data_IF_192362949370
#
_entry.id   IF_192362949370
#
_cell.length_a   1.000
_cell.length_b   1.000
_cell.length_c   1.000
_cell.angle_alpha   90.00
_cell.angle_beta   90.00
_cell.angle_gamma   90.00
#
_symmetry.space_group_name_H-M   'P 1'
#
loop_
_entity.id
_entity.type
_entity.pdbx_description
1 polymer ?
#
# COMPACT_ATOMS: atom_id res chain seq x y z
N UNK A 1 -31.07 18.32 18.23
CA UNK A 1 -30.47 17.33 18.23
C UNK A 1 -29.40 17.23 17.75
N UNK A 2 -28.16 17.69 17.92
CA UNK A 2 -27.07 17.29 17.54
C UNK A 2 -26.59 16.29 17.79
N UNK A 3 -26.43 15.23 16.12
CA UNK A 3 -25.90 14.17 15.67
C UNK A 3 -24.37 13.81 16.04
N UNK A 4 -23.87 12.91 17.51
CA UNK A 4 -22.81 12.85 17.78
C UNK A 4 -21.75 11.76 16.91
N UNK A 5 -22.51 11.42 15.62
CA UNK A 5 -22.57 10.07 14.67
C UNK A 5 -21.69 10.96 13.07
N UNK A 6 -20.43 10.88 13.20
CA UNK A 6 -19.50 11.09 12.11
C UNK A 6 -19.54 9.62 11.08
N UNK A 7 -20.28 10.40 9.70
CA UNK A 7 -20.23 8.97 8.90
C UNK A 7 -20.57 7.69 9.15
N UNK A 8 -20.57 6.75 8.32
CA UNK A 8 -21.09 5.35 8.23
C UNK A 8 -19.99 4.38 7.79
N UNK A 9 -18.74 4.90 7.46
CA UNK A 9 -17.63 4.06 6.95
C UNK A 9 -16.67 4.62 7.53
N UNK A 10 -15.16 4.06 7.66
CA UNK A 10 -13.87 4.90 8.15
C UNK A 10 -13.30 5.98 6.98
N UNK A 11 -13.95 5.59 5.79
CA UNK A 11 -13.47 6.62 4.95
C UNK A 11 -14.51 8.17 4.90
N UNK A 12 -15.54 7.93 5.68
CA UNK A 12 -16.45 8.97 5.65
C UNK A 12 -15.90 9.87 6.86
N UNK A 13 -15.61 8.91 7.89
CA UNK A 13 -15.15 9.49 9.46
C UNK A 13 -13.79 10.35 9.10
N UNK A 14 -12.91 9.50 8.24
CA UNK A 14 -11.45 10.33 8.04
C UNK A 14 -11.43 11.37 7.26
N UNK A 15 -12.21 11.63 6.00
CA UNK A 15 -12.56 12.45 5.20
C UNK A 15 -12.85 13.36 5.80
N UNK A 16 -14.24 13.64 6.70
CA UNK A 16 -14.63 15.07 7.63
C UNK A 16 -13.69 15.32 8.55
N UNK A 17 -12.74 14.51 9.03
CA UNK A 17 -11.75 15.18 10.29
C UNK A 17 -10.72 15.75 9.51
N UNK A 18 -9.99 15.13 7.89
CA UNK A 18 -9.06 15.82 7.42
C UNK A 18 -9.57 16.95 6.46
N UNK A 19 -10.90 17.33 6.45
CA UNK A 19 -11.77 18.46 6.05
C UNK A 19 -11.83 19.58 6.66
N UNK A 20 -11.70 19.07 8.06
CA UNK A 20 -11.18 20.39 9.09
C UNK A 20 -10.30 20.69 9.39
N UNK A 21 -9.44 20.50 8.82
CA UNK A 21 -7.94 21.21 8.33
C UNK A 21 -6.97 21.18 10.26
N UNK A 22 -6.99 19.91 10.18
CA UNK A 22 -6.29 20.03 11.73
C UNK A 22 -4.43 20.09 11.69
N UNK A 23 -3.82 20.38 12.47
CA UNK A 23 -2.58 20.54 12.39
C UNK A 23 -1.73 19.47 12.62
N UNK A 24 -2.51 18.28 13.41
CA UNK A 24 -2.23 17.35 13.78
C UNK A 24 -2.86 16.29 14.00
N UNK A 25 -3.10 14.83 13.31
CA UNK A 25 -3.87 14.04 13.86
C UNK A 25 -3.40 12.57 14.08
N UNK A 26 -4.07 12.20 15.20
CA UNK A 26 -3.57 10.99 15.96
C UNK A 26 -4.44 9.80 15.56
N UNK A 27 -4.24 8.63 15.41
CA UNK A 27 -4.60 7.65 14.56
C UNK A 27 -4.20 6.95 15.73
N UNK A 28 -5.23 5.86 16.73
CA UNK A 28 -4.82 5.51 17.83
C UNK A 28 -5.21 3.97 17.90
N UNK A 29 -4.78 2.87 17.38
CA UNK A 29 -5.17 1.38 17.35
C UNK A 29 -6.22 1.09 16.54
N UNK A 30 -5.78 1.23 15.32
CA UNK A 30 -6.63 1.31 14.63
C UNK A 30 -7.08 -0.40 14.13
N UNK A 31 -7.79 -0.64 13.67
CA UNK A 31 -8.12 -1.92 12.79
C UNK A 31 -7.56 -1.74 11.40
N UNK A 32 -6.95 -2.92 10.74
CA UNK A 32 -6.57 -2.97 9.61
C UNK A 32 -7.18 -1.92 8.57
N UNK A 33 -8.47 -2.65 8.16
CA UNK A 33 -9.12 -1.81 7.66
C UNK A 33 -9.02 -0.33 7.09
N UNK A 34 -9.04 0.04 9.28
CA UNK A 34 -8.91 1.55 9.19
C UNK A 34 -7.73 2.33 8.75
N UNK A 35 -6.34 1.46 8.82
CA UNK A 35 -4.98 1.60 8.38
C UNK A 35 -5.41 1.73 6.77
N UNK A 36 -5.85 0.80 5.81
CA UNK A 36 -5.91 0.71 4.72
C UNK A 36 -7.18 1.94 4.13
N UNK A 37 -8.14 2.62 4.17
CA UNK A 37 -8.57 3.39 4.55
C UNK A 37 -8.52 4.60 4.54
N UNK A 38 -6.94 4.90 5.95
CA UNK A 38 -6.73 6.13 5.85
C UNK A 38 -5.59 6.84 5.26
N UNK A 39 -5.19 5.67 4.05
CA UNK A 39 -3.94 5.50 3.62
C UNK A 39 -4.21 5.89 1.91
N UNK A 40 -5.68 5.70 1.39
CA UNK A 40 -6.59 5.67 0.40
C UNK A 40 -7.13 7.08 0.91
N UNK A 41 -7.77 7.47 1.67
CA UNK A 41 -7.98 8.88 2.08
C UNK A 41 -7.46 10.06 2.35
N UNK A 42 -6.17 9.85 2.39
CA UNK A 42 -4.93 10.58 2.54
C UNK A 42 -4.36 10.78 1.14
N UNK A 43 -4.03 9.82 0.44
CA UNK A 43 -3.31 9.94 -0.96
C UNK A 43 -4.85 11.21 -1.77
N UNK A 44 -5.88 10.30 -1.64
CA UNK A 44 -6.93 11.23 -2.05
C UNK A 44 -7.21 12.95 -1.69
N UNK A 45 -6.63 13.09 -1.04
CA UNK A 45 -7.20 14.34 -0.56
C UNK A 45 -6.29 15.26 -1.13
N UNK A 46 -6.96 16.52 -1.55
CA UNK A 46 -6.95 17.51 -2.69
C UNK A 46 -5.80 18.34 -1.74
N UNK A 47 -6.05 18.98 -0.48
CA UNK A 47 -5.64 20.16 -0.15
C UNK A 47 -4.66 19.18 0.70
N UNK A 48 -3.68 20.23 1.62
CA UNK A 48 -3.23 20.13 3.05
C UNK A 48 -2.84 18.84 3.86
N UNK A 49 -2.39 18.19 3.90
CA UNK A 49 -2.42 17.12 5.08
C UNK A 49 -2.31 17.48 6.09
N UNK A 50 -2.61 17.33 7.33
CA UNK A 50 -2.18 17.23 8.84
C UNK A 50 -1.04 16.17 9.24
N UNK A 51 0.06 17.16 9.61
CA UNK A 51 0.88 15.59 10.59
C UNK A 51 0.34 14.54 10.91
N UNK A 52 0.41 13.37 10.34
CA UNK A 52 -0.60 12.09 10.70
C UNK A 52 0.38 11.15 11.85
N UNK A 53 -0.38 11.29 12.79
CA UNK A 53 0.65 9.89 13.69
C UNK A 53 0.09 9.11 13.96
N UNK A 54 0.16 7.84 13.25
CA UNK A 54 -0.31 6.82 13.42
C UNK A 54 0.05 5.44 14.81
N UNK A 55 -0.38 5.14 15.72
CA UNK A 55 -0.16 4.27 16.57
C UNK A 55 -0.67 3.11 16.56
N UNK A 56 -0.38 1.98 16.06
CA UNK A 56 -0.80 0.89 16.03
C UNK A 56 0.03 -0.37 16.69
N UNK A 57 -0.98 -1.74 16.98
CA UNK A 57 -0.65 -2.88 17.10
C UNK A 57 0.73 -3.44 16.19
N UNK A 58 1.72 -3.83 16.37
CA UNK A 58 2.92 -4.01 15.76
C UNK A 58 2.34 -5.39 14.85
N UNK A 59 1.48 -6.42 14.97
CA UNK A 59 1.24 -7.25 13.95
C UNK A 59 0.24 -6.98 12.96
N UNK A 60 -0.95 -6.11 13.38
CA UNK A 60 -1.45 -4.99 12.38
C UNK A 60 -0.87 -4.64 11.32
N UNK A 61 0.02 -3.74 11.74
CA UNK A 61 0.76 -3.14 10.97
C UNK A 61 1.54 -3.73 9.89
N UNK A 62 2.16 -4.83 10.63
CA UNK A 62 2.56 -6.31 9.63
C UNK A 62 1.66 -6.67 8.57
N UNK A 63 0.76 -6.66 8.96
CA UNK A 63 -0.09 -8.04 8.19
C UNK A 63 -1.49 -6.88 7.29
N UNK A 64 -1.25 -5.63 7.72
CA UNK A 64 -1.64 -4.83 6.61
C UNK A 64 -0.88 -4.01 5.54
N UNK A 65 0.46 -3.76 6.34
CA UNK A 65 1.85 -3.38 4.69
C UNK A 65 2.36 -5.43 3.95
N UNK A 66 1.78 -6.46 4.40
CA UNK A 66 2.37 -7.09 3.58
C UNK A 66 1.45 -6.83 2.11
N UNK A 67 0.15 -6.23 2.15
CA UNK A 67 -0.59 -5.76 0.93
C UNK A 67 0.85 -4.49 0.18
N UNK A 68 1.35 -4.98 -0.94
CA UNK A 68 1.66 -4.38 -2.01
C UNK A 68 1.57 -2.61 -1.72
N UNK A 69 0.24 -2.43 -2.24
CA UNK A 69 -0.34 -1.15 -2.47
C UNK A 69 -0.92 -0.36 -1.50
N UNK A 70 -1.45 -1.08 -0.56
CA UNK A 70 -1.26 0.01 0.95
C UNK A 70 -0.07 0.36 1.61
N UNK A 71 1.35 -0.69 1.04
CA UNK A 71 2.52 -0.51 1.77
C UNK A 71 3.03 0.59 0.72
N UNK A 72 3.37 0.67 -0.23
CA UNK A 72 3.43 2.14 -0.95
C UNK A 72 2.95 2.81 -1.36
N UNK A 73 1.53 3.09 -1.07
CA UNK A 73 0.95 4.29 -0.96
C UNK A 73 1.12 5.04 0.57
N UNK A 74 1.40 4.21 1.76
CA UNK A 74 1.68 4.46 3.16
C UNK A 74 3.19 5.29 2.70
N UNK A 75 4.38 4.22 2.44
CA UNK A 75 4.60 5.07 2.03
C UNK A 75 5.33 6.42 1.18
N UNK A 76 4.56 6.51 0.18
CA UNK A 76 4.45 7.91 -0.40
C UNK A 76 4.17 8.63 0.66
N UNK A 77 3.48 8.63 1.33
CA UNK A 77 2.57 9.47 2.52
C UNK A 77 4.30 9.84 3.67
N UNK A 78 4.58 9.16 4.14
CA UNK A 78 6.07 8.83 4.86
C UNK A 78 6.85 9.79 4.23
N UNK A 79 7.67 9.44 3.13
CA UNK A 79 8.36 10.59 2.25
C UNK A 79 8.32 11.65 2.26
N UNK A 80 7.06 11.88 1.88
CA UNK A 80 6.64 13.29 2.13
C UNK A 80 6.69 14.00 3.41
N UNK A 81 6.73 13.03 4.57
CA UNK A 81 6.40 13.78 5.87
C UNK A 81 5.18 14.12 6.53
N UNK A 82 4.47 13.39 5.78
CA UNK A 82 2.82 13.30 6.70
C UNK A 82 1.91 12.31 7.47
N UNK A 83 3.23 11.32 6.98
CA UNK A 83 2.71 9.93 8.30
C UNK A 83 3.65 9.71 8.92
N UNK A 84 3.54 9.04 10.12
CA UNK A 84 4.69 8.90 11.03
C UNK A 84 4.15 7.24 11.27
N UNK A 85 4.59 5.96 11.71
CA UNK A 85 4.23 4.93 12.19
C UNK A 85 5.07 4.46 13.04
N UNK A 86 4.17 4.50 14.55
CA UNK A 86 4.68 3.78 15.70
C UNK A 86 3.91 2.51 16.55
N UNK A 87 4.97 1.84 16.76
CA UNK A 87 4.23 0.49 17.31
C UNK A 87 3.25 0.20 19.00
N UNK A 88 2.16 0.31 19.09
CA UNK A 88 1.51 0.62 20.54
C UNK A 88 1.55 -0.15 20.83
N UNK A 89 2.25 -0.39 22.22
CA UNK A 89 2.67 -1.35 23.27
C UNK A 89 1.44 -1.30 23.97
N UNK A 90 0.42 -0.61 24.12
CA UNK A 90 -0.75 0.17 25.18
C UNK A 90 -1.48 -1.36 25.16
N UNK A 91 -1.65 -2.27 25.99
CA UNK A 91 -3.00 -2.66 26.02
C UNK A 91 -4.06 -1.24 26.94
N UNK A 92 -5.34 -1.76 25.99
CA UNK A 92 -6.61 -0.62 26.31
C UNK A 92 -7.22 0.43 25.77
N UNK A 93 -6.44 1.08 25.35
CA UNK A 93 -7.49 1.99 24.07
C UNK A 93 -7.90 1.61 23.35
N UNK A 94 -9.12 2.26 23.04
CA UNK A 94 -10.41 1.72 21.76
C UNK A 94 -9.95 2.91 20.61
N UNK A 95 -10.17 1.85 19.55
CA UNK A 95 -9.93 3.17 18.25
C UNK A 95 -10.11 4.11 18.24
N UNK A 96 -9.12 5.31 17.57
CA UNK A 96 -9.79 6.27 17.92
C UNK A 96 -8.71 7.31 16.79
N UNK A 97 -9.49 8.61 16.58
CA UNK A 97 -8.90 9.95 15.92
C UNK A 97 -9.04 11.15 16.89
N UNK A 98 -7.68 11.64 17.26
CA UNK A 98 -7.28 12.12 18.44
C UNK A 98 -6.69 13.65 17.33
N UNK A 99 -7.51 15.11 17.29
CA UNK A 99 -7.14 16.13 17.23
C UNK A 99 -7.10 16.94 18.60
N UNK A 100 -6.19 18.26 18.17
CA UNK A 100 -6.42 19.27 19.15
C UNK A 100 -8.16 19.55 19.78
N UNK A 101 -9.21 19.68 18.80
CA UNK A 101 -10.20 20.66 18.96
C UNK A 101 -11.29 19.25 18.88
N UNK A 102 -11.12 17.75 18.51
CA UNK A 102 -12.03 16.73 18.52
C UNK A 102 -11.14 15.08 18.96
N UNK A 103 -11.97 14.81 19.58
CA UNK A 103 -12.03 13.06 19.58
C UNK A 103 -13.17 12.62 18.94
N UNK A 104 -12.81 11.19 17.96
CA UNK A 104 -13.48 10.15 17.71
C UNK A 104 -13.25 9.12 17.93
N UNK A 105 -14.08 8.59 18.56
CA UNK A 105 -14.24 6.87 18.67
C UNK A 105 -14.68 6.31 17.59
N UNK A 106 -13.68 5.22 16.48
CA UNK A 106 -14.53 4.52 15.86
C UNK A 106 -15.12 3.45 16.67
N UNK A 107 -16.55 3.14 16.05
CA UNK A 107 -17.01 1.65 16.51
C UNK A 107 -17.49 0.92 15.42
N UNK A 108 -17.43 -0.40 15.37
CA UNK A 108 -17.83 -1.41 14.31
C UNK A 108 -18.84 -1.83 14.74
N UNK A 109 -19.89 -1.85 13.89
CA UNK A 109 -21.14 -2.89 14.30
C UNK A 109 -21.92 -3.45 12.31
N UNK A 110 -21.71 -4.65 12.62
CA UNK A 110 -22.39 -5.65 11.36
C UNK A 110 -21.62 -5.21 10.35
N UNK A 111 -20.55 -4.34 9.91
CA UNK A 111 -19.39 -4.41 8.72
C UNK A 111 -19.98 -2.53 8.52
N UNK A 112 -20.62 -1.68 9.61
CA UNK A 112 -19.99 -0.12 9.46
C UNK A 112 -19.32 -0.10 10.46
N UNK A 113 -18.34 1.11 9.77
CA UNK A 113 -18.00 2.05 11.33
C UNK A 113 -18.15 3.81 11.36
N UNK A 114 -18.70 3.35 12.13
CA UNK A 114 -18.91 4.47 12.81
C UNK A 114 -18.38 5.41 13.59
N UNK A 115 -18.33 6.98 13.48
CA UNK A 115 -17.27 8.08 14.58
C UNK A 115 -18.35 8.55 15.72
N UNK A 116 -17.95 7.81 16.56
CA UNK A 116 -18.59 8.86 17.81
C UNK A 116 -18.16 10.20 18.08
N UNK A 117 -18.00 10.99 18.00
CA UNK A 117 -17.40 12.35 18.23
C UNK A 117 -17.72 13.40 19.28
N UNK A 118 -16.68 14.26 20.21
CA UNK A 118 -17.11 14.97 21.02
C UNK A 118 -15.85 16.02 21.15
N UNK A 119 -16.22 17.57 21.01
CA UNK A 119 -15.46 18.60 20.67
C UNK A 119 -15.49 19.20 22.37
N UNK A 120 -15.91 18.44 23.20
CA UNK A 120 -15.65 18.98 24.87
C UNK A 120 -14.45 19.41 24.94
N UNK A 121 -13.69 20.62 25.32
CA UNK A 121 -12.37 20.67 25.72
C UNK A 121 -11.87 20.21 26.12
N UNK A 122 -12.58 20.29 27.62
CA UNK A 122 -11.67 19.37 28.78
C UNK A 122 -11.06 17.88 28.24
N UNK A 123 -11.98 17.20 27.90
CA UNK A 123 -12.07 15.94 27.46
C UNK A 123 -10.92 15.69 26.58
N UNK A 124 -10.90 16.54 25.65
CA UNK A 124 -10.46 16.74 23.89
C UNK A 124 -8.12 16.88 24.38
N UNK A 125 -8.37 17.96 25.37
CA UNK A 125 -7.62 18.19 25.92
C UNK A 125 -6.83 17.06 26.22
N UNK A 126 -7.15 16.51 27.48
CA UNK A 126 -6.88 15.27 28.36
C UNK A 126 -6.74 14.19 27.24
N UNK A 127 -7.59 14.08 25.90
CA UNK A 127 -7.27 12.85 25.04
C UNK A 127 -6.00 13.14 24.27
N UNK A 128 -5.89 14.25 23.53
CA UNK A 128 -4.58 15.04 22.81
C UNK A 128 -3.33 14.14 23.87
N UNK A 129 -3.37 14.96 25.15
CA UNK A 129 -2.03 14.87 26.14
C UNK A 129 -1.55 13.83 25.95
N UNK A 130 -2.96 12.71 26.44
CA UNK A 130 -2.30 11.43 26.77
C UNK A 130 -1.87 10.57 25.35
N UNK A 131 -2.65 10.92 24.37
CA UNK A 131 -2.21 10.53 23.17
C UNK A 131 -0.63 10.80 22.76
N UNK A 132 -0.08 12.06 22.83
CA UNK A 132 1.01 12.82 22.44
C UNK A 132 2.08 11.87 23.60
N UNK A 133 1.99 11.64 24.82
CA UNK A 133 2.63 10.91 25.58
C UNK A 133 2.52 9.46 25.39
N UNK A 134 1.72 9.22 24.82
CA UNK A 134 2.01 7.75 24.47
C UNK A 134 2.63 7.59 22.82
N UNK A 135 2.63 8.80 22.03
CA UNK A 135 3.51 8.52 21.15
C UNK A 135 4.94 9.05 20.99
N UNK A 136 5.22 9.47 22.68
CA UNK A 136 6.87 9.88 22.17
C UNK A 136 7.64 8.68 22.84
N UNK A 137 7.06 7.78 24.04
CA UNK A 137 7.50 6.94 24.43
C UNK A 137 7.21 6.01 23.31
N UNK A 138 6.47 5.76 22.20
CA UNK A 138 6.32 4.49 21.31
C UNK A 138 7.86 4.17 19.95
N UNK A 139 7.99 3.37 20.28
CA UNK A 139 8.68 2.82 19.35
C UNK A 139 8.51 3.10 17.59
N UNK A 140 9.42 3.78 16.78
CA UNK A 140 9.14 3.42 15.01
C UNK A 140 9.12 2.33 14.62
N UNK A 141 7.72 2.25 13.76
CA UNK A 141 7.63 1.26 12.67
C UNK A 141 8.16 1.68 11.94
N UNK A 142 8.98 0.78 10.64
CA UNK A 142 9.49 1.51 9.22
C UNK A 142 9.28 0.62 8.26
N UNK A 143 8.52 1.44 7.33
CA UNK A 143 8.11 0.55 6.05
C UNK A 143 9.17 0.10 5.26
N UNK A 144 9.15 -1.20 4.81
CA UNK A 144 10.31 -1.48 3.85
C UNK A 144 10.08 -1.46 2.24
N UNK A 145 8.79 -1.49 1.83
CA UNK A 145 8.08 -1.17 0.75
C UNK A 145 8.36 0.34 0.43
N UNK A 146 9.07 0.34 -0.78
CA UNK A 146 9.54 1.66 -1.19
C UNK A 146 8.18 2.41 -1.91
N UNK A 147 8.25 3.56 -1.66
CA UNK A 147 6.99 4.70 -2.26
C UNK A 147 6.93 4.18 -3.69
N UNK A 148 5.71 4.30 -3.85
CA UNK A 148 4.65 4.00 -5.41
C UNK A 148 5.34 4.89 -6.65
N UNK A 149 5.52 6.18 -6.06
CA UNK A 149 5.55 7.07 -6.99
C UNK A 149 6.85 6.83 -7.68
N UNK A 150 8.38 6.72 -6.66
CA UNK A 150 9.33 6.17 -6.90
C UNK A 150 9.61 4.83 -7.62
N UNK A 151 8.43 3.98 -7.57
CA UNK A 151 8.41 3.03 -7.93
C UNK A 151 8.57 3.28 -9.32
N UNK A 152 6.96 3.83 -9.77
CA UNK A 152 6.65 4.63 -11.11
C UNK A 152 8.08 5.20 -11.71
N UNK A 153 8.58 6.01 -11.04
CA UNK A 153 9.35 6.70 -11.99
C UNK A 153 10.28 6.03 -12.63
N UNK A 154 10.91 5.29 -11.46
CA UNK A 154 11.88 4.64 -11.66
C UNK A 154 11.80 3.37 -13.21
N UNK A 155 10.48 2.04 -12.84
CA UNK A 155 10.21 2.16 -14.03
C UNK A 155 10.41 3.00 -15.25
N UNK A 156 9.59 3.79 -15.54
CA UNK A 156 9.63 5.03 -16.72
C UNK A 156 11.34 5.21 -16.92
N UNK A 157 12.39 5.54 -15.93
CA UNK A 157 13.27 5.66 -16.05
C UNK A 157 14.57 4.75 -16.78
N UNK A 158 14.46 3.55 -15.90
CA UNK A 158 15.19 2.68 -15.77
C UNK A 158 15.01 1.34 -16.75
N UNK A 159 13.73 0.78 -17.22
CA UNK A 159 13.15 0.10 -18.26
C UNK A 159 12.92 0.35 -19.26
N UNK A 160 11.48 1.21 -19.22
CA UNK A 160 11.18 2.05 -20.24
C UNK A 160 9.22 2.38 -19.85
N UNK A 161 9.29 3.79 -20.21
CA UNK A 161 7.79 4.33 -20.45
C UNK A 161 6.63 3.05 -20.29
N UNK A 162 6.72 2.38 -21.54
CA UNK A 162 5.54 1.32 -21.81
C UNK A 162 5.69 0.02 -20.63
N UNK A 163 6.26 -0.26 -19.76
CA UNK A 163 5.88 -1.14 -18.44
C UNK A 163 5.89 -0.12 -17.54
N UNK A 164 6.00 1.10 -17.49
CA UNK A 164 6.30 1.58 -16.22
C UNK A 164 3.65 1.93 -16.30
N UNK A 165 3.54 1.89 -17.54
CA UNK A 165 1.83 2.36 -18.17
C UNK A 165 1.37 0.98 -17.91
N UNK A 166 2.26 -0.11 -18.03
CA UNK A 166 1.42 -0.78 -17.65
C UNK A 166 1.42 -2.15 -16.12
N UNK A 167 2.34 -1.70 -15.85
CA UNK A 167 2.38 -1.89 -14.23
C UNK A 167 1.16 -0.89 -13.70
N UNK A 168 1.09 0.51 -13.97
CA UNK A 168 -0.15 1.24 -13.23
C UNK A 168 -1.53 0.79 -13.69
N UNK A 169 -1.29 -0.09 -14.75
CA UNK A 169 -3.11 -0.57 -15.33
C UNK A 169 -3.06 -1.84 -14.68
N UNK A 170 -1.89 -2.46 -14.31
CA UNK A 170 -2.46 -3.63 -13.51
C UNK A 170 -2.79 -3.01 -12.55
N UNK A 171 -2.08 -2.50 -11.55
CA UNK A 171 -2.56 -1.97 -9.75
C UNK A 171 -3.92 -1.37 -10.26
N UNK A 172 -4.41 -0.38 -10.84
CA UNK A 172 -5.70 0.09 -11.11
C UNK A 172 -6.52 -1.01 -10.67
N UNK A 173 -6.50 -1.45 -11.57
CA UNK A 173 -6.87 -3.26 -11.31
C UNK A 173 -7.53 -3.76 -10.35
N UNK A 174 -6.55 -4.10 -9.95
CA UNK A 174 -5.92 -4.67 -8.23
C UNK A 174 -6.66 -3.73 -7.33
N UNK A 175 -6.52 -2.41 -7.62
CA UNK A 175 -7.06 -1.78 -6.47
C UNK A 175 -8.83 -1.64 -6.51
N UNK A 176 -9.22 -2.04 -7.85
CA UNK A 176 -10.87 -1.91 -7.95
C UNK A 176 -11.19 -3.05 -7.61
N UNK A 177 -10.75 -4.45 -7.23
CA UNK A 177 -10.68 -6.01 -7.06
C UNK A 177 -10.12 -5.86 -5.54
N UNK A 178 -10.05 -4.91 -4.65
CA UNK A 178 -9.66 -5.22 -3.23
C UNK A 178 -11.28 -5.38 -2.79
N UNK A 179 -10.78 -6.85 -1.78
CA UNK A 179 -12.14 -7.78 -1.33
C UNK A 179 -11.70 -9.11 -0.65
N UNK A 180 -10.95 -9.98 -1.24
CA UNK A 180 -10.01 -10.67 -0.72
C UNK A 180 -8.81 -11.05 -0.09
N UNK A 181 -7.69 -10.05 -0.17
CA UNK A 181 -6.88 -10.00 0.36
C UNK A 181 -5.63 -10.94 -0.17
N UNK A 182 -5.81 -11.85 -1.20
CA UNK A 182 -4.93 -12.53 -2.19
C UNK A 182 -4.02 -11.75 -3.67
N UNK A 183 -3.96 -10.50 -3.13
CA UNK A 183 -3.30 -9.44 -4.39
C UNK A 183 -1.93 -10.37 -5.32
N UNK A 184 -2.26 -10.67 -6.51
CA UNK A 184 -0.56 -10.72 -6.68
C UNK A 184 0.82 -9.78 -5.99
N UNK A 185 1.38 -10.59 -5.57
CA UNK A 185 2.73 -9.93 -5.00
C UNK A 185 3.39 -8.39 -5.87
N UNK A 186 3.90 -7.88 -5.67
CA UNK A 186 4.83 -7.35 -6.69
C UNK A 186 5.88 -7.45 -7.96
N UNK A 187 6.87 -8.35 -7.26
CA UNK A 187 7.60 -9.06 -8.22
C UNK A 187 6.63 -9.96 -9.06
N UNK A 188 5.77 -10.90 -9.10
CA UNK A 188 4.40 -11.32 -10.10
C UNK A 188 4.00 -10.32 -10.88
N UNK A 189 3.45 -8.65 -10.20
CA UNK A 189 3.40 -8.10 -11.15
C UNK A 189 4.58 -7.58 -11.98
N UNK A 190 5.63 -6.82 -11.32
CA UNK A 190 6.90 -6.84 -12.03
C UNK A 190 6.88 -7.57 -13.21
N UNK A 191 7.12 -9.10 -13.22
CA UNK A 191 7.63 -9.90 -13.87
C UNK A 191 6.37 -10.39 -15.05
N UNK A 192 5.55 -10.05 -15.16
CA UNK A 192 3.94 -10.16 -16.37
C UNK A 192 4.06 -9.04 -16.71
N UNK A 193 4.66 -7.68 -16.41
CA UNK A 193 4.97 -6.50 -17.52
C UNK A 193 5.94 -6.40 -18.12
N UNK A 194 7.02 -7.18 -17.53
CA UNK A 194 8.48 -7.59 -18.24
C UNK A 194 7.84 -8.13 -19.15
N UNK A 195 7.60 -9.49 -18.89
CA UNK A 195 7.15 -10.38 -20.19
C UNK A 195 6.56 -9.82 -21.21
N UNK A 196 5.62 -9.03 -20.74
CA UNK A 196 4.36 -8.22 -21.82
C UNK A 196 5.56 -7.36 -22.93
N UNK A 197 6.18 -6.40 -22.52
CA UNK A 197 7.13 -5.42 -22.85
C UNK A 197 8.16 -6.18 -23.39
N UNK A 198 8.42 -7.63 -22.85
CA UNK A 198 9.96 -8.52 -23.73
C UNK A 198 11.18 -8.03 -23.31
N UNK A 199 11.09 -7.02 -21.91
CA UNK A 199 12.10 -6.99 -21.28
C UNK A 199 13.65 -7.91 -21.03
N UNK A 200 14.74 -7.36 -20.60
CA UNK A 200 15.56 -8.50 -20.11
C UNK A 200 15.30 -8.89 -18.22
N UNK A 201 15.27 -10.12 -18.42
CA UNK A 201 14.87 -10.43 -17.03
C UNK A 201 15.96 -10.20 -15.63
N UNK A 202 17.15 -9.52 -16.38
CA UNK A 202 18.69 -9.21 -15.47
C UNK A 202 17.97 -7.68 -15.46
N UNK A 203 17.38 -6.59 -16.27
CA UNK A 203 17.21 -5.56 -16.10
C UNK A 203 16.13 -4.96 -14.97
N UNK A 204 15.08 -5.78 -15.39
CA UNK A 204 13.65 -5.33 -14.22
C UNK A 204 13.97 -6.75 -12.80
N UNK A 205 15.07 -7.27 -12.96
CA UNK A 205 15.81 -8.27 -11.59
C UNK A 205 16.47 -7.19 -10.81
N UNK A 206 17.55 -6.51 -11.64
CA UNK A 206 18.18 -5.58 -11.25
C UNK A 206 17.43 -4.14 -10.96
N UNK A 207 16.67 -3.65 -11.55
CA UNK A 207 16.10 -2.66 -10.86
C UNK A 207 15.11 -2.92 -9.96
N UNK A 208 14.36 -4.06 -9.92
CA UNK A 208 13.77 -4.33 -8.44
C UNK A 208 14.65 -4.42 -7.25
N UNK A 209 15.85 -5.10 -7.56
CA UNK A 209 16.48 -4.90 -6.19
C UNK A 209 16.94 -3.71 -5.63
N UNK A 210 17.36 -2.68 -6.72
CA UNK A 210 18.01 -1.34 -6.66
C UNK A 210 16.99 -0.57 -5.95
N UNK A 211 15.74 -0.50 -6.00
CA UNK A 211 14.52 0.03 -5.98
C UNK A 211 14.34 -0.48 -4.40
N UNK A 212 14.61 -1.76 -4.31
CA UNK A 212 13.82 -2.47 -3.02
C UNK A 212 13.08 -3.20 -2.97
N UNK A 213 12.22 -3.53 -4.15
CA UNK A 213 11.10 -4.38 -4.12
C UNK A 213 11.23 -5.72 -3.69
N UNK A 214 12.20 -6.64 -4.55
CA UNK A 214 13.37 -7.72 -3.63
C UNK A 214 14.34 -7.95 -3.92
N UNK A 215 14.91 -8.94 -3.78
CA UNK A 215 16.15 -9.60 -4.05
C UNK A 215 15.92 -10.57 -5.33
N UNK A 216 17.43 -10.70 -6.17
CA UNK A 216 17.48 -11.13 -7.26
C UNK A 216 17.04 -12.42 -6.89
N UNK A 217 17.35 -12.66 -5.89
CA UNK A 217 16.68 -14.66 -5.70
C UNK A 217 15.91 -14.36 -5.85
N UNK A 218 14.57 -14.10 -5.19
CA UNK A 218 13.21 -13.66 -4.90
C UNK A 218 12.79 -13.43 -6.10
N UNK A 219 12.80 -12.46 -7.68
CA UNK A 219 12.98 -12.49 -8.76
C UNK A 219 13.02 -13.48 -9.61
N UNK A 220 14.04 -14.36 -9.02
CA UNK A 220 14.04 -15.92 -10.05
C UNK A 220 13.38 -16.70 -9.70
N UNK A 221 13.09 -16.87 -8.22
CA UNK A 221 12.15 -18.02 -7.49
C UNK A 221 10.97 -17.53 -8.29
N UNK A 222 10.12 -16.35 -8.22
CA UNK A 222 9.04 -16.12 -8.87
C UNK A 222 8.61 -16.59 -10.22
N UNK A 223 9.85 -16.14 -11.29
CA UNK A 223 10.24 -16.46 -12.46
C UNK A 223 10.17 -17.81 -12.82
N UNK A 224 10.37 -18.66 -12.22
CA UNK A 224 10.93 -20.31 -12.56
C UNK A 224 9.14 -20.63 -11.59
N UNK A 225 8.57 -20.17 -10.72
CA UNK A 225 7.22 -20.28 -10.61
C UNK A 225 6.24 -20.10 -11.89
N UNK A 226 6.59 -18.93 -12.46
CA UNK A 226 5.88 -18.54 -13.69
C UNK A 226 6.05 -19.22 -14.85
N UNK A 227 6.79 -19.73 -15.21
CA UNK A 227 7.34 -20.58 -16.39
C UNK A 227 6.55 -21.84 -15.94
N UNK A 228 6.83 -22.33 -14.85
CA UNK A 228 6.26 -23.85 -14.58
C UNK A 228 4.62 -24.00 -14.33
N UNK A 229 4.23 -22.39 -14.79
CA UNK A 229 2.62 -22.50 -14.70
C UNK A 229 2.57 -22.25 -15.85
N UNK A 230 3.14 -22.08 -16.84
CA UNK A 230 3.36 -22.04 -18.81
C UNK A 230 2.52 -19.98 -18.38
N UNK A 231 2.74 -19.39 -17.35
CA UNK A 231 2.37 -17.97 -17.48
C UNK A 231 3.35 -17.08 -18.52
N UNK A 232 4.69 -17.22 -18.41
CA UNK A 232 5.99 -16.47 -19.18
C UNK A 232 6.79 -17.81 -19.78
N UNK A 233 7.89 -17.39 -20.38
CA UNK A 233 8.37 -17.94 -20.51
C UNK A 233 9.65 -17.29 -20.96
N UNK A 234 11.05 -17.55 -21.62
CA UNK A 234 12.17 -17.20 -21.94
C UNK A 234 12.93 -17.15 -23.27
N UNK A 235 13.45 -16.51 -23.87
CA UNK A 235 14.05 -16.82 -24.86
C UNK A 235 15.29 -15.68 -24.87
N UNK A 236 16.51 -16.90 -25.19
CA UNK A 236 17.71 -16.31 -24.98
C UNK A 236 18.97 -15.08 -25.52
N UNK A 237 19.07 -14.57 -25.14
CA UNK A 237 19.57 -13.37 -25.96
C UNK A 237 21.50 -12.94 -26.02
N UNK A 238 21.78 -13.28 -27.38
CA UNK A 238 23.40 -13.33 -27.49
C UNK A 238 23.72 -11.65 -26.71
N UNK A 239 24.83 -12.10 -26.10
CA UNK A 239 25.71 -11.28 -25.77
C UNK A 239 27.00 -11.14 -25.91
N UNK A 240 28.00 -10.24 -26.51
CA UNK A 240 29.18 -10.29 -26.62
C UNK A 240 30.55 -11.14 -26.00
N UNK A 241 30.42 -11.16 -24.68
CA UNK A 241 31.12 -12.01 -23.24
C UNK A 241 30.13 -12.62 -22.27
N UNK A 242 30.02 -13.61 -22.07
CA UNK A 242 29.78 -14.03 -20.75
C UNK A 242 28.77 -15.49 -21.45
N UNK A 243 27.57 -15.34 -20.34
CA UNK A 243 26.08 -16.39 -20.71
C UNK A 243 24.84 -15.39 -21.73
N UNK A 244 24.39 -15.85 -22.19
CA UNK A 244 23.09 -15.11 -22.65
C UNK A 244 22.03 -14.90 -21.74
N UNK A 245 21.86 -13.37 -22.01
CA UNK A 245 20.54 -13.08 -21.12
C UNK A 245 19.17 -13.68 -21.47
N UNK A 246 18.36 -13.75 -20.82
CA UNK A 246 16.81 -13.82 -20.82
C UNK A 246 15.99 -12.99 -21.07
N UNK A 247 15.66 -12.85 -22.46
CA UNK A 247 14.35 -11.99 -22.65
C UNK A 247 13.13 -12.56 -22.34
N UNK A 248 12.18 -11.99 -21.22
CA UNK A 248 10.92 -12.43 -20.79
C UNK A 248 9.94 -12.19 -21.64
N UNK A 249 8.54 -13.36 -21.96
CA UNK A 249 7.94 -13.67 -22.95
C UNK A 249 6.39 -13.94 -21.98
N UNK A 250 5.00 -13.89 -22.68
CA UNK A 250 3.92 -13.80 -21.96
C UNK A 250 4.24 -15.53 -22.94
N UNK A 251 3.63 -16.86 -22.19
CA UNK A 251 3.30 -17.73 -22.60
C UNK A 251 2.15 -18.16 -22.48
N UNK A 252 1.21 -17.80 -21.63
CA UNK A 252 -0.24 -18.34 -21.58
C UNK A 252 -0.86 -17.25 -22.95
N UNK A 253 -1.53 -17.86 -23.99
CA UNK A 253 -2.72 -17.20 -25.03
C UNK A 253 -3.58 -16.57 -24.50
N UNK A 254 -4.07 -16.62 -23.37
CA UNK A 254 -4.90 -15.61 -22.32
C UNK A 254 -4.12 -14.50 -22.31
N UNK A 255 -3.05 -14.64 -22.08
CA UNK A 255 -2.09 -13.28 -21.83
C UNK A 255 -1.22 -12.10 -22.73
N UNK A 256 -1.31 -13.13 -23.57
CA UNK A 256 -0.35 -12.37 -24.75
C UNK A 256 -1.32 -11.33 -25.89
N UNK A 257 -2.89 -11.61 -25.58
CA UNK A 257 -4.17 -10.68 -26.11
C UNK A 257 -4.27 -9.59 -25.36
N UNK A 258 -4.30 -9.83 -23.85
CA UNK A 258 -4.76 -9.25 -22.87
C UNK A 258 -4.18 -7.70 -22.57
N UNK A 259 -5.59 -6.56 -22.24
CA UNK A 259 -4.79 -5.64 -21.82
C UNK A 259 -3.88 -5.91 -20.20
N UNK A 260 -3.26 -4.57 -20.12
CA UNK A 260 -2.41 -5.24 -18.62
C UNK A 260 -3.62 -4.63 -18.02
N UNK A 261 -4.48 -4.43 -17.72
CA UNK A 261 -5.54 -4.07 -16.67
C UNK A 261 -6.07 -5.97 -16.45
N UNK A 262 -5.62 -6.37 -17.25
CA UNK A 262 -6.33 -7.99 -17.13
C UNK A 262 -5.57 -8.95 -17.11
N UNK A 263 -3.88 -8.86 -16.96
CA UNK A 263 -3.35 -9.70 -16.84
C UNK A 263 -3.01 -10.42 -15.44
N UNK A 264 -3.39 -9.09 -14.34
CA UNK A 264 -3.71 -9.60 -12.83
C UNK A 264 -4.52 -10.90 -12.66
N UNK A 265 -5.73 -10.86 -13.28
CA UNK A 265 -6.67 -11.11 -12.93
C UNK A 265 -6.44 -12.58 -13.60
N UNK A 266 -6.00 -12.74 -14.70
CA UNK A 266 -5.62 -13.84 -15.52
C UNK A 266 -4.40 -14.65 -14.90
N UNK A 267 -3.44 -13.87 -14.13
CA UNK A 267 -2.71 -14.86 -13.64
C UNK A 267 -2.97 -15.73 -12.03
N UNK A 268 -3.82 -14.46 -11.87
CA UNK A 268 -4.71 -14.71 -10.40
C UNK A 268 -5.48 -16.25 -10.09
N UNK A 269 -6.33 -16.67 -11.62
CA UNK A 269 -7.04 -17.43 -11.75
C UNK A 269 -6.52 -18.84 -12.23
N UNK A 270 -4.66 -18.64 -12.20
CA UNK A 270 -3.60 -19.67 -12.41
C UNK A 270 -3.21 -20.24 -10.95
N UNK A 271 -3.08 -18.88 -10.31
CA UNK A 271 -2.16 -19.30 -9.08
C UNK A 271 -3.15 -19.59 -7.47
N UNK A 272 -4.36 -19.28 -7.94
CA UNK A 272 -5.31 -20.29 -6.92
C UNK A 272 -5.53 -21.75 -7.51
#
# INVERSE_FOLDING_TARGET
MSQNLLGTSVDAVVRTVLDAEPGELFVVNPAGETVEELVDAANAHEGELPSIRLLGDERTLKDVTDDFIVASNAANLVEAGDLELRVFDGDARSSMLVTEDRTVALVGVGGLVGGLTTDDAEFTETAYDAVADDWDDAEAFTLRTPAIDRVRQTLDEDISPDVEADFDAVLASMETARGDGDGLDEVTVSLLVAAKNRELLYDISKWGEDVGIASKATFSRTKTKLEDLGLIDTEKVPIDVGRPRLRLKLADDRLEDAPPAELANVAQSVLT
#
